data_IF_862601535118
#
_entry.id   IF_862601535118
#
_cell.length_a   1.000
_cell.length_b   1.000
_cell.length_c   1.000
_cell.angle_alpha   90.00
_cell.angle_beta   90.00
_cell.angle_gamma   90.00
#
_symmetry.space_group_name_H-M   'P 1'
#
loop_
_entity.id
_entity.type
_entity.pdbx_description
1 polymer ?
#
# COMPACT_ATOMS: atom_id res chain seq x y z
N UNK A 1 -48.58 -32.27 -6.78
CA UNK A 1 -47.16 -31.21 -6.77
C UNK A 1 -46.61 -30.92 -5.71
N UNK A 2 -45.14 -31.94 -5.36
CA UNK A 2 -44.84 -31.65 -4.47
C UNK A 2 -44.40 -30.30 -4.16
N UNK A 3 -44.17 -29.81 -2.69
CA UNK A 3 -44.04 -28.39 -2.81
C UNK A 3 -42.57 -28.29 -2.52
N UNK A 4 -41.91 -27.11 -3.03
CA UNK A 4 -40.98 -26.94 -3.55
C UNK A 4 -40.08 -26.61 -1.86
N UNK A 5 -39.05 -27.08 -1.47
CA UNK A 5 -38.72 -27.19 -0.34
C UNK A 5 -38.13 -25.52 0.12
N UNK A 6 -37.78 -25.07 1.30
CA UNK A 6 -37.43 -23.83 2.14
C UNK A 6 -36.04 -23.22 1.27
N UNK A 7 -36.34 -21.75 0.60
CA UNK A 7 -35.21 -21.02 -0.25
C UNK A 7 -34.05 -20.86 1.18
N UNK A 8 -32.83 -21.13 0.22
CA UNK A 8 -31.56 -21.53 0.80
C UNK A 8 -31.55 -19.78 1.96
N UNK A 9 -30.97 -19.93 3.28
CA UNK A 9 -31.01 -18.55 3.60
C UNK A 9 -29.14 -17.92 3.46
N UNK A 10 -29.31 -17.54 2.01
CA UNK A 10 -27.81 -16.80 1.85
C UNK A 10 -27.49 -15.64 2.51
N UNK A 11 -26.48 -15.39 2.83
CA UNK A 11 -26.06 -13.83 3.50
C UNK A 11 -26.02 -12.45 2.14
N UNK A 12 -25.64 -13.31 1.15
CA UNK A 12 -25.57 -12.79 -0.29
C UNK A 12 -26.72 -12.44 -0.83
N UNK A 13 -27.03 -10.99 -1.52
CA UNK A 13 -27.75 -10.85 -2.56
C UNK A 13 -27.72 -11.71 -4.13
N UNK A 14 -28.57 -11.32 -4.43
CA UNK A 14 -28.59 -11.94 -6.09
C UNK A 14 -29.22 -13.46 -6.19
N UNK A 15 -29.32 -14.07 -7.34
CA UNK A 15 -29.60 -15.20 -7.64
C UNK A 15 -28.69 -16.26 -7.35
N UNK A 16 -28.60 -17.01 -6.81
CA UNK A 16 -27.98 -18.27 -6.70
C UNK A 16 -27.14 -19.34 -7.99
N UNK A 17 -26.34 -19.41 -8.17
CA UNK A 17 -25.90 -20.37 -9.40
C UNK A 17 -25.29 -21.32 -8.79
N UNK A 18 -25.73 -22.62 -9.14
CA UNK A 18 -24.77 -23.74 -8.78
C UNK A 18 -23.05 -24.14 -8.96
N UNK A 19 -22.33 -23.93 -7.87
CA UNK A 19 -20.62 -23.74 -8.39
C UNK A 19 -20.87 -24.70 -7.84
N UNK A 20 -19.88 -26.24 -8.99
CA UNK A 20 -19.26 -27.52 -9.13
C UNK A 20 -17.60 -27.17 -8.95
N UNK A 21 -17.09 -27.54 -7.86
CA UNK A 21 -15.60 -27.61 -8.08
C UNK A 21 -15.25 -28.77 -7.12
N UNK A 22 -13.41 -29.21 -7.37
CA UNK A 22 -12.91 -30.58 -6.83
C UNK A 22 -12.03 -29.72 -6.33
N UNK A 23 -12.00 -29.94 -5.07
CA UNK A 23 -11.16 -29.29 -3.90
C UNK A 23 -10.33 -30.26 -3.40
N UNK A 24 -8.94 -29.95 -2.70
CA UNK A 24 -8.26 -31.48 -1.65
C UNK A 24 -8.92 -31.35 -0.19
N UNK A 25 -8.89 -32.70 0.15
CA UNK A 25 -10.04 -32.70 1.35
C UNK A 25 -9.59 -32.07 2.22
N UNK A 26 -8.11 -31.57 2.46
CA UNK A 26 -7.63 -31.00 3.64
C UNK A 26 -8.40 -29.28 3.51
N UNK A 27 -8.14 -28.67 2.15
CA UNK A 27 -8.72 -27.94 2.02
C UNK A 27 -10.36 -27.02 2.28
N UNK A 28 -10.91 -28.45 2.00
CA UNK A 28 -12.22 -28.50 2.17
C UNK A 28 -12.71 -28.36 4.13
N UNK A 29 -11.97 -29.09 4.86
CA UNK A 29 -12.05 -29.35 6.09
C UNK A 29 -11.64 -27.79 6.76
N UNK A 30 -10.61 -27.08 6.25
CA UNK A 30 -10.33 -25.98 6.90
C UNK A 30 -11.43 -25.01 6.36
N UNK A 31 -11.86 -24.77 5.05
CA UNK A 31 -12.91 -23.53 4.76
C UNK A 31 -14.21 -24.00 5.84
N UNK A 32 -14.72 -25.94 5.86
CA UNK A 32 -15.74 -25.92 7.08
C UNK A 32 -15.36 -25.93 8.62
N UNK A 33 -14.39 -25.64 8.88
CA UNK A 33 -13.75 -25.04 10.16
C UNK A 33 -14.26 -23.91 10.49
N UNK A 34 -13.67 -23.08 9.38
CA UNK A 34 -13.42 -21.65 9.64
C UNK A 34 -15.10 -20.95 9.12
N UNK A 35 -16.31 -21.81 8.26
CA UNK A 35 -17.34 -21.06 8.50
C UNK A 35 -18.48 -22.09 9.58
N UNK A 36 -17.94 -22.91 10.02
CA UNK A 36 -18.58 -23.26 11.94
C UNK A 36 -17.80 -22.05 12.75
N UNK A 37 -16.64 -21.68 12.86
CA UNK A 37 -16.30 -20.81 13.89
C UNK A 37 -17.21 -19.35 13.91
N UNK A 38 -17.84 -19.03 12.27
CA UNK A 38 -18.65 -17.64 12.50
C UNK A 38 -20.14 -17.98 12.00
N UNK A 39 -20.45 -19.24 12.20
CA UNK A 39 -21.46 -19.72 12.31
C UNK A 39 -22.98 -19.38 10.91
N UNK A 40 -21.62 -19.54 9.79
CA UNK A 40 -22.39 -19.70 8.40
C UNK A 40 -22.00 -20.63 7.67
N UNK A 41 -22.59 -21.22 6.88
CA UNK A 41 -21.79 -22.32 5.54
C UNK A 41 -20.85 -22.32 4.83
N UNK A 42 -20.45 -23.81 4.61
CA UNK A 42 -19.57 -23.49 3.42
C UNK A 42 -19.35 -22.78 2.38
N UNK A 43 -20.37 -22.71 1.75
CA UNK A 43 -20.90 -21.67 0.47
C UNK A 43 -20.73 -20.15 0.71
N UNK A 44 -21.13 -19.93 1.82
CA UNK A 44 -21.07 -18.47 2.68
C UNK A 44 -19.84 -17.97 2.96
N UNK A 45 -18.74 -19.16 3.27
CA UNK A 45 -17.28 -18.82 3.36
C UNK A 45 -16.56 -18.70 1.91
N UNK A 46 -16.81 -19.60 1.58
CA UNK A 46 -16.10 -20.00 -0.23
C UNK A 46 -16.62 -18.32 -0.52
N UNK A 47 -17.68 -18.10 -0.89
CA UNK A 47 -18.40 -16.68 -1.46
C UNK A 47 -17.59 -15.56 -0.94
N UNK A 48 -17.53 -15.37 0.62
CA UNK A 48 -16.59 -14.49 1.32
C UNK A 48 -15.46 -14.40 0.80
N UNK A 49 -14.74 -15.47 0.90
CA UNK A 49 -13.51 -15.24 0.48
C UNK A 49 -12.81 -14.91 -0.74
N UNK A 50 -13.70 -15.60 -2.06
CA UNK A 50 -13.48 -15.44 -3.11
C UNK A 50 -13.82 -13.82 -3.31
N UNK A 51 -15.13 -13.32 -2.73
CA UNK A 51 -15.59 -11.59 -3.03
C UNK A 51 -14.42 -11.35 -2.28
N UNK A 52 -13.61 -11.83 -1.52
CA UNK A 52 -12.22 -10.92 -0.55
C UNK A 52 -10.98 -10.75 -1.55
N UNK A 53 -10.53 -11.87 -2.13
CA UNK A 53 -10.13 -11.91 -3.49
C UNK A 53 -10.34 -11.19 -4.37
N UNK A 54 -11.09 -11.18 -5.02
CA UNK A 54 -11.34 -10.60 -5.73
C UNK A 54 -11.73 -8.73 -5.70
N UNK A 55 -11.84 -8.56 -4.06
CA UNK A 55 -12.60 -7.23 -4.20
C UNK A 55 -10.86 -6.69 -3.09
N UNK A 56 -10.34 -7.38 -2.48
CA UNK A 56 -8.84 -6.85 -1.93
C UNK A 56 -7.92 -6.58 -3.42
N UNK A 57 -7.74 -7.88 -3.70
CA UNK A 57 -6.36 -7.70 -4.58
C UNK A 57 -7.09 -6.33 -6.02
N UNK A 58 -8.19 -6.71 -6.27
CA UNK A 58 -8.26 -5.27 -7.40
C UNK A 58 -8.08 -3.41 -6.87
N UNK A 59 -8.47 -3.52 -5.14
CA UNK A 59 -8.84 -2.43 -4.43
C UNK A 59 -7.47 -2.40 -3.74
N UNK A 60 -6.52 -3.12 -3.49
CA UNK A 60 -5.63 -3.35 -2.90
C UNK A 60 -4.71 -2.62 -3.91
N UNK A 61 -4.91 -3.24 -4.86
CA UNK A 61 -3.83 -2.91 -6.42
C UNK A 61 -4.21 -1.29 -6.85
N UNK A 62 -5.43 -0.88 -6.78
CA UNK A 62 -6.41 0.40 -6.83
C UNK A 62 -5.45 1.62 -6.10
N UNK A 63 -5.08 1.16 -4.69
CA UNK A 63 -4.32 1.87 -3.48
C UNK A 63 -3.13 1.99 -4.13
N UNK A 64 -2.24 1.14 -4.50
CA UNK A 64 -0.67 1.20 -4.77
C UNK A 64 -0.74 1.74 -6.24
N UNK A 65 -1.56 2.35 -7.01
CA UNK A 65 -1.54 2.68 -8.58
C UNK A 65 -1.95 1.39 -9.47
N UNK A 66 -1.16 0.67 -9.42
CA UNK A 66 -1.19 -0.76 -10.28
C UNK A 66 -0.88 -2.27 -9.15
N UNK A 67 -1.37 -3.15 -10.28
CA UNK A 67 -0.88 -4.43 -9.66
C UNK A 67 0.37 -5.03 -9.14
N UNK A 68 1.34 -4.27 -10.14
CA UNK A 68 2.96 -4.51 -10.25
C UNK A 68 3.36 -3.92 -8.79
N UNK A 69 3.64 -2.68 -8.60
CA UNK A 69 3.62 -1.97 -7.88
C UNK A 69 3.16 -2.49 -5.87
N UNK A 70 1.58 -2.61 -5.89
CA UNK A 70 2.00 -3.65 -5.23
C UNK A 70 2.60 -4.90 -4.57
N UNK A 71 2.74 -5.55 -5.66
CA UNK A 71 3.97 -7.14 -5.59
C UNK A 71 5.27 -6.25 -4.92
N UNK A 72 5.20 -5.62 -5.35
CA UNK A 72 7.06 -4.81 -5.34
C UNK A 72 7.23 -4.34 -3.78
N UNK A 73 6.03 -3.76 -3.13
CA UNK A 73 5.86 -3.39 -2.34
C UNK A 73 5.79 -4.25 -1.13
N UNK A 74 4.82 -5.67 -1.76
CA UNK A 74 4.65 -6.77 -0.43
C UNK A 74 6.04 -7.23 -0.59
N UNK A 75 7.03 -7.38 -1.71
CA UNK A 75 8.28 -8.03 -1.67
C UNK A 75 9.77 -7.39 -0.91
N UNK A 76 9.18 -6.38 -1.23
CA UNK A 76 9.94 -4.85 0.47
C UNK A 76 9.35 -5.58 1.56
N UNK A 77 8.81 -5.17 1.70
CA UNK A 77 7.84 -6.02 3.09
C UNK A 77 8.55 -7.52 3.87
N UNK A 78 8.46 -8.21 2.72
CA UNK A 78 9.01 -9.80 2.95
C UNK A 78 10.37 -9.76 3.30
N UNK A 79 11.27 -9.01 2.42
CA UNK A 79 12.93 -8.72 2.78
C UNK A 79 12.81 -8.38 3.81
N UNK A 80 12.27 -7.35 4.69
CA UNK A 80 12.50 -6.58 5.66
C UNK A 80 12.32 -7.49 6.88
N UNK A 81 11.04 -8.38 6.12
CA UNK A 81 10.94 -9.57 7.45
C UNK A 81 12.07 -10.68 7.51
N UNK A 82 12.40 -10.87 6.95
CA UNK A 82 13.72 -11.72 6.77
C UNK A 82 14.60 -11.47 6.93
N UNK A 83 15.62 -10.10 6.61
CA UNK A 83 16.66 -9.49 7.32
C UNK A 83 16.66 -9.59 8.83
N UNK A 84 15.45 -10.21 9.22
CA UNK A 84 15.78 -10.66 11.07
C UNK A 84 15.51 -8.86 11.65
N UNK A 85 15.12 -7.61 11.03
CA UNK A 85 14.88 -6.55 11.48
C UNK A 85 13.72 -6.47 12.48
N UNK A 86 12.70 -7.41 12.59
CA UNK A 86 11.64 -7.38 12.97
C UNK A 86 11.66 -8.39 14.17
N UNK A 87 12.51 -9.47 13.92
CA UNK A 87 12.34 -11.19 14.69
C UNK A 87 12.84 -11.06 15.97
N UNK A 88 13.78 -10.10 16.44
CA UNK A 88 14.67 -10.55 17.70
C UNK A 88 13.51 -9.86 18.84
N UNK A 89 12.62 -9.55 18.70
CA UNK A 89 11.61 -9.17 19.92
C UNK A 89 12.27 -7.88 20.62
N UNK A 90 12.93 -7.23 19.86
CA UNK A 90 13.46 -5.65 20.31
C UNK A 90 12.23 -4.67 19.76
N UNK A 91 11.38 -4.66 19.95
CA UNK A 91 10.16 -4.05 19.16
C UNK A 91 9.86 -3.26 17.49
N UNK A 92 9.00 -2.82 16.80
CA UNK A 92 9.13 -2.18 15.88
C UNK A 92 10.52 -1.25 15.18
N UNK A 93 10.98 -1.76 14.56
CA UNK A 93 12.37 -1.60 13.46
C UNK A 93 12.20 0.24 13.32
N UNK A 94 10.85 0.13 13.13
CA UNK A 94 10.82 1.85 12.74
C UNK A 94 10.91 2.97 13.90
N UNK A 95 11.33 2.03 15.20
CA UNK A 95 11.65 2.92 16.82
C UNK A 95 13.11 2.44 16.58
N UNK A 96 13.98 1.60 16.07
CA UNK A 96 15.50 1.75 16.58
C UNK A 96 16.34 2.36 15.13
N UNK A 97 17.04 3.15 15.36
CA UNK A 97 17.52 3.73 14.54
C UNK A 97 18.95 2.60 13.52
N UNK A 98 19.32 1.84 14.08
CA UNK A 98 20.34 0.51 13.32
C UNK A 98 19.47 -0.62 13.07
N UNK A 99 18.10 -0.85 13.37
CA UNK A 99 17.44 -1.54 12.83
C UNK A 99 16.54 -0.91 11.46
N UNK A 100 16.56 0.50 11.32
CA UNK A 100 15.95 1.30 10.49
C UNK A 100 16.71 1.69 9.66
N UNK A 101 18.07 1.61 9.51
CA UNK A 101 19.16 1.58 8.59
C UNK A 101 19.57 0.25 7.99
N UNK A 102 19.16 -0.94 8.79
CA UNK A 102 19.60 -2.05 8.16
C UNK A 102 18.68 -2.47 7.34
N UNK A 103 16.91 -1.68 7.77
CA UNK A 103 15.46 -2.32 6.60
C UNK A 103 15.69 -1.24 5.60
N UNK A 104 16.28 0.15 5.60
CA UNK A 104 16.92 0.92 3.98
C UNK A 104 17.60 0.17 3.70
N UNK A 105 18.62 -0.47 3.86
CA UNK A 105 19.83 -1.18 3.25
C UNK A 105 19.38 -2.11 2.29
N UNK A 106 18.80 -2.73 2.99
CA UNK A 106 17.58 -4.20 2.52
C UNK A 106 16.81 -3.69 0.99
N UNK A 107 15.80 -3.07 1.62
CA UNK A 107 15.15 -2.16 0.38
C UNK A 107 15.83 -1.68 -0.82
N UNK A 108 16.95 -0.68 -0.59
CA UNK A 108 17.71 -0.18 -2.04
C UNK A 108 18.37 -1.73 -2.45
N UNK A 109 19.17 -2.85 -1.70
CA UNK A 109 19.80 -3.69 -2.24
C UNK A 109 18.55 -4.66 -3.27
N UNK A 110 17.81 -4.77 -2.63
CA UNK A 110 16.52 -5.41 -3.23
C UNK A 110 16.25 -4.84 -4.66
N UNK A 111 15.79 -3.30 -4.19
CA UNK A 111 15.90 -2.57 -5.16
C UNK A 111 16.88 -2.63 -6.49
N UNK A 112 17.82 -2.58 -6.38
CA UNK A 112 18.94 -2.77 -7.15
C UNK A 112 19.25 -3.91 -7.69
N UNK A 113 19.19 -4.67 -7.24
CA UNK A 113 18.98 -6.23 -7.51
C UNK A 113 18.11 -6.38 -8.81
N UNK A 114 16.57 -5.70 -9.08
CA UNK A 114 16.03 -5.95 -10.07
C UNK A 114 15.99 -4.44 -11.18
N UNK A 115 16.85 -3.41 -11.03
CA UNK A 115 16.87 -2.01 -11.57
C UNK A 115 17.18 -2.66 -12.55
N UNK A 116 15.90 -1.99 -14.25
CA UNK A 116 16.68 -2.52 -15.65
C UNK A 116 17.92 -2.04 -15.85
N UNK A 117 18.25 -2.70 -16.71
CA UNK A 117 19.48 -2.10 -17.44
C UNK A 117 19.39 -0.89 -18.46
N UNK A 118 20.23 0.03 -18.57
CA UNK A 118 20.22 0.94 -19.16
C UNK A 118 20.52 2.44 -18.69
N UNK A 119 20.44 3.38 -19.24
CA UNK A 119 20.47 4.65 -18.57
C UNK A 119 19.37 5.45 -17.85
N UNK A 120 19.69 5.64 -16.33
CA UNK A 120 18.19 5.67 -15.43
C UNK A 120 17.32 6.84 -15.93
N UNK A 121 17.69 7.71 -16.63
CA UNK A 121 17.45 9.01 -17.06
C UNK A 121 15.86 8.64 -18.02
N UNK A 122 14.82 9.49 -17.43
CA UNK A 122 13.99 9.06 -18.25
C UNK A 122 13.96 9.76 -20.00
N UNK A 123 13.29 8.67 -20.55
CA UNK A 123 13.91 9.48 -22.23
C UNK A 123 12.95 10.63 -22.78
N UNK A 124 12.97 11.52 -22.13
CA UNK A 124 12.13 12.87 -22.79
C UNK A 124 12.68 13.47 -23.24
N UNK A 125 12.02 13.71 -24.69
CA UNK A 125 12.99 14.71 -25.74
C UNK A 125 12.95 16.47 -25.53
N UNK A 126 13.70 17.02 -25.87
CA UNK A 126 13.57 18.11 -25.60
C UNK A 126 14.88 18.99 -24.22
N UNK A 127 14.94 18.81 -23.07
CA UNK A 127 15.41 18.99 -22.04
C UNK A 127 16.88 18.59 -21.93
N UNK A 128 18.02 19.01 -21.64
CA UNK A 128 19.13 19.06 -21.27
C UNK A 128 19.45 17.90 -20.28
N UNK A 129 20.54 16.92 -20.41
CA UNK A 129 20.47 16.09 -19.18
C UNK A 129 20.46 16.75 -17.79
N UNK A 130 21.53 17.85 -17.41
CA UNK A 130 21.31 18.62 -16.44
C UNK A 130 20.03 19.31 -15.82
N UNK A 131 19.45 19.71 -16.99
CA UNK A 131 17.98 19.91 -16.76
C UNK A 131 16.88 18.57 -16.42
N UNK A 132 16.97 17.37 -16.83
CA UNK A 132 16.71 16.27 -16.20
C UNK A 132 16.83 16.34 -14.96
N UNK A 133 18.04 16.07 -14.97
CA UNK A 133 18.67 16.01 -13.13
C UNK A 133 18.36 16.42 -12.10
N UNK A 134 18.00 17.69 -12.63
CA UNK A 134 17.54 18.59 -11.88
C UNK A 134 16.06 18.52 -11.34
N UNK A 135 15.54 18.33 -12.46
CA UNK A 135 13.93 17.84 -12.01
C UNK A 135 13.89 16.51 -11.16
N UNK A 136 14.50 15.53 -11.69
CA UNK A 136 14.53 14.59 -10.90
C UNK A 136 14.45 14.73 -9.28
N UNK A 137 15.67 15.59 -9.22
CA UNK A 137 16.18 15.74 -7.76
C UNK A 137 14.92 16.65 -6.94
N UNK A 138 14.70 17.51 -7.74
CA UNK A 138 12.97 18.59 -7.35
C UNK A 138 12.12 17.34 -6.54
N UNK A 139 11.89 16.61 -8.06
CA UNK A 139 10.80 15.69 -7.96
C UNK A 139 10.62 14.89 -6.63
N UNK A 140 12.01 13.97 -6.09
CA UNK A 140 12.36 13.39 -5.33
C UNK A 140 11.86 13.95 -4.06
N UNK A 141 12.72 15.20 -4.05
CA UNK A 141 12.70 15.84 -2.71
C UNK A 141 10.95 16.41 -2.42
N UNK A 142 10.43 17.15 -3.08
CA UNK A 142 9.49 17.90 -2.90
C UNK A 142 8.27 16.74 -2.23
N UNK A 143 8.27 15.73 -3.92
CA UNK A 143 7.06 14.58 -3.37
C UNK A 143 7.18 13.79 -2.34
N UNK A 144 8.68 13.94 -1.96
CA UNK A 144 8.54 12.58 -0.19
C UNK A 144 8.36 13.95 0.93
N UNK A 145 8.75 14.93 0.51
CA UNK A 145 8.65 16.27 2.03
C UNK A 145 7.15 16.54 1.95
N UNK A 146 6.64 16.41 0.92
CA UNK A 146 5.24 17.13 0.51
C UNK A 146 3.96 15.69 1.20
N UNK A 147 4.43 14.50 1.07
CA UNK A 147 4.00 13.12 1.84
C UNK A 147 4.07 13.61 2.92
N UNK A 148 5.61 13.25 3.62
CA UNK A 148 5.39 13.74 5.12
C UNK A 148 4.61 14.36 5.71
N UNK A 149 4.43 16.02 4.78
CA UNK A 149 3.55 16.88 5.53
C UNK A 149 2.75 16.76 5.50
N UNK A 150 1.90 16.09 4.37
CA UNK A 150 0.40 15.86 4.51
C UNK A 150 -0.04 14.90 5.48
N UNK A 151 0.72 13.31 5.59
CA UNK A 151 0.46 13.37 6.61
C UNK A 151 0.57 13.34 8.22
N UNK A 152 1.63 14.17 8.52
CA UNK A 152 1.37 14.93 9.21
C UNK A 152 0.48 15.75 9.85
N UNK A 153 -0.25 16.40 8.67
CA UNK A 153 -1.09 18.08 8.85
C UNK A 153 -2.76 17.26 9.04
N UNK A 154 -2.33 15.34 8.52
CA UNK A 154 -3.84 14.83 8.81
C UNK A 154 -4.54 14.86 10.16
N UNK A 155 -5.74 15.19 10.13
CA UNK A 155 -6.45 15.14 11.60
C UNK A 155 -7.46 13.83 11.56
N UNK A 156 -6.33 13.07 12.80
CA UNK A 156 -7.05 11.34 12.75
C UNK A 156 -8.30 11.27 13.06
N UNK A 157 -8.87 12.97 13.76
CA UNK A 157 -10.12 13.11 14.86
C UNK A 157 -11.70 13.53 13.78
N UNK A 158 -11.27 13.77 12.52
CA UNK A 158 -11.93 14.17 11.78
C UNK A 158 -12.99 12.66 11.44
N UNK A 159 -14.26 12.79 11.23
CA UNK A 159 -15.50 11.91 10.71
C UNK A 159 -15.32 11.09 9.54
N UNK A 160 -15.69 9.62 9.74
CA UNK A 160 -15.75 8.85 8.43
C UNK A 160 -15.91 9.27 7.54
N UNK A 161 -17.42 10.22 7.26
CA UNK A 161 -17.87 10.55 6.50
C UNK A 161 -17.90 11.94 5.91
N UNK A 162 -16.88 12.60 6.54
CA UNK A 162 -15.89 13.78 6.29
C UNK A 162 -14.33 13.54 5.56
N UNK A 163 -14.42 14.27 3.98
CA UNK A 163 -13.05 14.20 3.55
C UNK A 163 -13.26 13.37 1.98
N UNK A 164 -11.81 13.42 1.17
CA UNK A 164 -12.07 12.33 0.26
C UNK A 164 -10.96 11.15 0.89
N UNK A 165 -11.35 10.61 -0.37
CA UNK A 165 -10.67 8.68 -0.26
C UNK A 165 -9.02 9.14 0.23
N UNK A 166 -8.37 10.20 -0.28
CA UNK A 166 -7.40 10.55 -0.09
C UNK A 166 -6.93 10.82 1.11
N UNK A 167 -7.84 11.80 1.72
CA UNK A 167 -7.64 12.31 2.84
C UNK A 167 -7.35 11.36 4.23
N UNK A 168 -8.79 10.50 3.73
CA UNK A 168 -8.87 9.20 5.17
C UNK A 168 -7.60 8.24 4.73
N UNK A 169 -6.72 7.94 3.96
CA UNK A 169 -5.72 7.39 3.59
C UNK A 169 -4.74 7.62 4.69
N UNK A 170 -4.13 9.48 4.70
CA UNK A 170 -3.29 9.76 5.20
C UNK A 170 -3.69 10.25 7.01
N UNK A 171 -5.22 9.82 7.22
CA UNK A 171 -5.26 9.67 8.28
C UNK A 171 -4.96 8.55 9.25
N UNK A 172 -5.50 7.29 8.27
CA UNK A 172 -5.46 5.71 8.88
C UNK A 172 -3.71 6.06 8.82
N UNK A 173 -2.89 6.60 7.45
CA UNK A 173 -1.22 6.30 7.84
C UNK A 173 -0.32 7.29 9.19
N UNK A 174 -1.61 8.23 9.72
CA UNK A 174 -0.91 8.97 10.62
C UNK A 174 -1.38 8.33 12.31
N UNK A 175 -2.24 8.20 12.29
CA UNK A 175 -2.86 7.30 13.30
C UNK A 175 -1.90 5.99 13.54
N UNK A 176 -1.35 5.16 12.07
CA UNK A 176 -0.75 4.43 12.84
C UNK A 176 0.95 4.60 12.73
N UNK A 177 1.20 5.17 11.86
CA UNK A 177 3.18 5.81 11.81
C UNK A 177 3.33 7.36 11.83
N UNK A 178 2.14 7.84 12.41
CA UNK A 178 2.25 9.69 12.69
C UNK A 178 3.63 9.95 13.62
N UNK A 179 4.28 9.09 14.75
CA UNK A 179 5.10 9.34 15.56
C UNK A 179 6.69 9.05 14.17
N UNK A 180 6.43 8.64 13.47
CA UNK A 180 7.84 8.00 12.35
C UNK A 180 7.57 9.60 11.08
N UNK A 181 6.20 9.95 11.05
CA UNK A 181 6.13 11.15 10.07
C UNK A 181 6.75 12.35 10.87
N UNK A 182 6.61 12.62 12.38
CA UNK A 182 7.03 13.68 13.20
C UNK A 182 8.45 13.81 12.97
N UNK A 183 9.16 13.28 12.72
CA UNK A 183 10.95 12.98 12.49
C UNK A 183 10.97 13.83 11.20
N UNK A 184 9.84 14.00 10.14
CA UNK A 184 10.71 14.72 8.52
C UNK A 184 10.09 16.29 9.85
N UNK A 185 11.27 16.81 9.16
CA UNK A 185 11.58 18.41 9.30
C UNK A 185 10.96 19.07 8.25
N UNK A 186 10.52 18.78 7.68
CA UNK A 186 9.94 19.45 6.30
C UNK A 186 8.71 20.46 6.94
N UNK A 187 9.35 21.55 6.52
CA UNK A 187 8.12 22.32 6.83
C UNK A 187 7.76 22.98 5.26
N UNK A 188 6.01 23.59 5.27
CA UNK A 188 5.40 24.14 4.38
C UNK A 188 6.32 25.86 3.78
N UNK A 189 7.04 26.17 5.06
CA UNK A 189 8.01 27.11 4.00
C UNK A 189 9.51 26.59 2.83
N UNK A 190 9.57 25.19 3.46
CA UNK A 190 10.99 24.54 2.97
C UNK A 190 10.19 24.27 1.26
N UNK A 191 9.22 23.41 1.09
CA UNK A 191 8.37 23.16 0.06
C UNK A 191 8.12 24.65 -0.89
N UNK A 192 7.53 25.45 -0.11
CA UNK A 192 7.65 27.11 -1.13
C UNK A 192 8.73 27.65 -2.29
N UNK A 193 10.33 27.11 -0.60
CA UNK A 193 11.44 27.86 -1.12
C UNK A 193 11.71 26.69 -2.71
N UNK A 194 11.42 25.37 -2.25
CA UNK A 194 12.11 24.18 -3.24
C UNK A 194 10.73 24.81 -5.04
N UNK A 195 9.84 24.98 -4.91
CA UNK A 195 9.32 25.64 -5.66
C UNK A 195 10.10 27.09 -6.53
N UNK A 196 10.12 28.02 -5.32
CA UNK A 196 10.61 28.90 -6.33
C UNK A 196 12.11 29.18 -6.99
N UNK A 197 12.72 27.63 -6.23
CA UNK A 197 14.34 27.46 -6.40
C UNK A 197 14.00 26.78 -7.95
N UNK A 198 13.01 25.81 -8.28
CA UNK A 198 12.67 25.29 -9.75
C UNK A 198 12.25 26.35 -10.65
N UNK A 199 11.34 27.53 -10.10
CA UNK A 199 11.24 28.80 -11.01
C UNK A 199 12.46 29.27 -11.69
N UNK A 200 13.16 29.80 -10.67
CA UNK A 200 14.22 30.40 -10.99
C UNK A 200 15.86 29.92 -11.99
N UNK A 201 15.65 28.66 -11.66
CA UNK A 201 16.25 27.86 -12.25
C UNK A 201 15.71 27.97 -14.22
N UNK A 202 14.49 27.76 -14.29
CA UNK A 202 13.97 28.15 -15.57
C UNK A 202 13.85 29.47 -16.43
N UNK A 203 14.04 30.20 -15.45
CA UNK A 203 14.23 31.63 -16.33
C UNK A 203 15.79 32.07 -15.61
N UNK A 204 16.84 31.39 -16.09
CA UNK A 204 18.36 32.60 -16.42
C UNK A 204 18.31 33.48 -16.92
N UNK A 205 18.46 34.63 -15.94
CA UNK A 205 18.86 35.92 -15.96
C UNK A 205 20.10 36.00 -17.19
#
# INVERSE_FOLDING_TARGET
>A
MAKRGPKPKTQFPGPSVVFSSRMAPELKAELEKAAAARGGTLSDEIQRRLRRTFSDDEKIADNFGDSQTYMMMRTIALAVQWSGVGTAGLGNWLSDPAWFDNAVKTINRLLEAVRPEGDPRPNIKGPSPSDIDAVLAYTQDFVSSALWLEIQDADPSAPINKGTRYEHKLRLIKDEIGHVAARSKTGRDDLLKMADDLKRRKDPK
#
